data_IF_153172682008
#
_entry.id   IF_153172682008
#
_cell.length_a   1.000
_cell.length_b   1.000
_cell.length_c   1.000
_cell.angle_alpha   90.00
_cell.angle_beta   90.00
_cell.angle_gamma   90.00
#
_symmetry.space_group_name_H-M   'P 1'
#
loop_
_entity.id
_entity.type
_entity.pdbx_description
1 polymer ?
#
# COMPACT_ATOMS: atom_id res chain seq x y z
N UNK A 1 10.75 28.24 7.92
CA UNK A 1 10.42 27.78 6.90
C UNK A 1 10.66 26.43 7.24
N UNK A 2 9.01 25.49 6.53
CA UNK A 2 9.01 24.08 7.22
C UNK A 2 10.27 23.36 6.72
N UNK A 3 10.75 22.74 7.02
CA UNK A 3 12.20 21.92 6.38
C UNK A 3 11.15 20.63 5.54
N UNK A 4 12.11 19.77 4.47
CA UNK A 4 10.99 18.42 4.58
C UNK A 4 10.31 17.16 5.40
N UNK A 5 11.40 16.93 6.41
CA UNK A 5 10.79 16.74 7.61
C UNK A 5 9.83 16.94 8.11
N UNK A 6 9.66 18.22 8.33
CA UNK A 6 8.29 18.48 9.09
C UNK A 6 7.03 17.70 8.56
N UNK A 7 6.74 17.60 7.38
CA UNK A 7 5.67 17.40 6.39
C UNK A 7 5.60 15.79 6.51
N UNK A 8 6.90 15.49 6.22
CA UNK A 8 7.00 13.80 6.78
C UNK A 8 6.62 12.94 7.86
N UNK A 9 6.80 14.25 8.81
CA UNK A 9 6.71 14.04 10.53
C UNK A 9 5.58 14.29 10.65
N UNK A 10 4.79 14.98 9.99
CA UNK A 10 3.02 15.47 10.57
C UNK A 10 2.04 14.60 11.27
N UNK A 11 2.01 15.01 12.65
CA UNK A 11 0.81 13.66 13.36
C UNK A 11 -0.33 13.47 12.23
N UNK A 12 -0.88 12.81 12.06
CA UNK A 12 -2.24 12.55 11.19
C UNK A 12 -3.01 12.59 12.28
N UNK A 13 -3.00 12.07 13.58
CA UNK A 13 -3.70 12.00 14.39
C UNK A 13 -4.87 13.02 15.17
N UNK A 14 -4.07 14.15 14.67
CA UNK A 14 -4.31 15.37 15.01
C UNK A 14 -5.43 16.31 14.66
N UNK A 15 -5.00 15.36 13.33
CA UNK A 15 -6.64 15.94 11.99
C UNK A 15 -7.48 15.54 11.60
N UNK A 16 -7.20 13.84 11.58
CA UNK A 16 -8.23 12.51 11.66
C UNK A 16 -7.82 11.68 12.11
N UNK A 17 -9.05 10.65 11.57
CA UNK A 17 -8.63 9.40 12.17
C UNK A 17 -8.58 8.05 11.27
N UNK A 18 -8.22 8.57 9.80
CA UNK A 18 -7.40 7.60 8.58
C UNK A 18 -6.63 7.27 8.89
N UNK A 19 -6.07 6.12 8.17
CA UNK A 19 -4.50 5.57 8.43
C UNK A 19 -4.37 5.54 7.31
N UNK A 20 -2.73 5.45 7.13
CA UNK A 20 -2.17 4.69 5.43
C UNK A 20 -1.79 3.27 5.99
N UNK A 21 -2.18 2.39 5.18
CA UNK A 21 -2.16 1.05 5.12
C UNK A 21 -1.23 0.55 3.91
N UNK A 22 0.34 0.53 4.47
CA UNK A 22 1.17 -0.43 3.33
C UNK A 22 0.73 -1.68 2.85
N UNK A 23 0.65 -2.34 1.79
CA UNK A 23 0.13 -3.52 1.66
C UNK A 23 1.75 -4.11 0.85
N UNK A 24 2.49 -4.96 1.15
CA UNK A 24 3.53 -5.67 1.08
C UNK A 24 3.37 -6.72 0.13
N UNK A 25 3.97 -6.91 -1.03
CA UNK A 25 4.26 -8.59 -1.49
C UNK A 25 5.45 -8.88 -1.95
N UNK A 26 5.59 -9.81 -2.44
CA UNK A 26 6.98 -10.20 -3.19
C UNK A 26 6.54 -10.56 -4.69
N UNK A 27 7.47 -9.48 -5.24
CA UNK A 27 7.43 -9.86 -6.86
C UNK A 27 7.84 -10.60 -8.44
N UNK A 28 7.89 -10.82 -9.07
CA UNK A 28 7.80 -12.26 -9.69
C UNK A 28 9.34 -12.44 -10.25
N UNK A 29 10.11 -12.04 -9.39
CA UNK A 29 12.05 -12.57 -9.13
C UNK A 29 11.83 -13.78 -7.88
N UNK A 30 10.82 -13.25 -6.77
CA UNK A 30 10.88 -14.40 -5.76
C UNK A 30 11.71 -13.46 -5.04
N UNK A 31 12.39 -12.66 -5.46
CA UNK A 31 13.58 -11.71 -4.16
C UNK A 31 12.98 -10.32 -4.26
N UNK A 32 12.63 -9.63 -4.65
CA UNK A 32 11.87 -8.10 -5.34
C UNK A 32 11.08 -8.07 -3.82
N UNK A 33 11.03 -7.24 -3.03
CA UNK A 33 9.69 -6.75 -2.50
C UNK A 33 9.41 -5.56 -2.66
N UNK A 34 7.78 -5.71 -2.77
CA UNK A 34 6.89 -4.37 -3.48
C UNK A 34 5.81 -3.93 -2.47
N UNK A 35 6.09 -2.47 -2.58
CA UNK A 35 4.62 -2.15 -1.47
C UNK A 35 3.92 -0.87 -2.44
N UNK A 36 2.85 -0.61 -1.82
CA UNK A 36 1.75 0.80 -1.92
C UNK A 36 1.17 0.95 -1.10
N UNK A 37 0.54 1.97 -1.05
CA UNK A 37 -0.07 2.08 0.24
C UNK A 37 -1.58 3.07 -0.19
N UNK A 38 -2.51 2.52 0.56
CA UNK A 38 -3.95 3.25 0.69
C UNK A 38 -4.21 3.97 1.85
N UNK A 39 -5.17 4.84 2.20
CA UNK A 39 -5.84 5.59 3.08
C UNK A 39 -7.15 4.55 3.51
N UNK A 40 -6.89 4.20 4.60
CA UNK A 40 -8.62 3.62 5.06
C UNK A 40 -9.53 4.70 6.26
N UNK A 41 -10.44 4.16 6.17
CA UNK A 41 -11.11 5.14 7.10
C UNK A 41 -10.90 5.32 8.34
N UNK A 42 -10.23 4.30 9.21
CA UNK A 42 -9.86 4.41 10.37
C UNK A 42 -8.79 2.86 10.99
N UNK A 43 -8.52 3.14 12.34
CA UNK A 43 -7.15 1.77 12.44
C UNK A 43 -8.23 0.66 12.29
N UNK A 44 -7.27 -0.53 12.13
CA UNK A 44 -7.73 -2.38 11.87
C UNK A 44 -6.75 -2.66 12.54
N UNK A 45 -8.02 -3.82 13.37
CA UNK A 45 -6.74 -4.50 14.15
C UNK A 45 -6.76 -6.11 13.82
N UNK A 46 -7.39 -6.46 12.84
CA UNK A 46 -7.78 -7.36 12.38
C UNK A 46 -7.50 -7.60 10.96
N UNK A 47 -6.59 -8.38 9.96
CA UNK A 47 -5.99 -8.90 8.59
C UNK A 47 -7.41 -8.93 7.72
N UNK A 48 -8.63 -9.62 8.34
CA UNK A 48 -9.68 -10.35 7.67
C UNK A 48 -10.74 -8.98 7.44
N UNK A 49 -10.80 -7.73 8.22
CA UNK A 49 -11.24 -7.00 7.41
C UNK A 49 -10.29 -5.97 6.86
N UNK A 50 -9.21 -6.08 6.55
CA UNK A 50 -8.72 -5.27 5.39
C UNK A 50 -9.05 -5.70 4.26
N UNK A 51 -9.65 -4.84 3.84
CA UNK A 51 -10.12 -4.65 1.88
C UNK A 51 -9.16 -5.53 1.33
N UNK A 52 -9.44 -6.53 0.42
CA UNK A 52 -8.11 -6.93 -1.05
C UNK A 52 -8.02 -5.75 -1.72
N UNK A 53 -6.88 -5.73 -2.13
CA UNK A 53 -6.36 -5.23 -2.98
C UNK A 53 -6.40 -5.45 -4.49
N UNK A 54 -5.34 -4.87 -5.63
CA UNK A 54 -4.95 -5.11 -6.57
C UNK A 54 -3.75 -4.51 -7.34
N UNK A 55 -2.72 -4.83 -7.86
CA UNK A 55 -1.85 -4.48 -8.67
C UNK A 55 -1.52 -4.58 -10.22
N UNK A 56 -0.92 -3.87 -10.50
CA UNK A 56 -0.64 -4.47 -12.29
C UNK A 56 0.38 -5.18 -11.98
N UNK A 57 0.29 -6.68 -12.23
CA UNK A 57 1.19 -7.79 -12.36
C UNK A 57 2.09 -8.09 -13.44
N UNK A 58 1.45 -7.05 -14.72
CA UNK A 58 2.64 -6.87 -15.67
C UNK A 58 4.33 -6.34 -15.18
N UNK A 59 4.00 -5.14 -14.67
CA UNK A 59 4.77 -4.33 -14.08
C UNK A 59 6.00 -4.99 -12.63
N UNK A 60 5.26 -6.11 -12.64
CA UNK A 60 5.97 -7.07 -11.45
C UNK A 60 6.66 -8.42 -12.17
N UNK A 61 6.11 -8.85 -13.38
CA UNK A 61 6.41 -10.03 -13.80
C UNK A 61 5.61 -11.23 -13.11
N UNK A 62 4.33 -11.23 -12.70
CA UNK A 62 3.10 -11.87 -12.11
C UNK A 62 2.36 -11.92 -13.60
N UNK A 63 1.90 -11.27 -14.35
CA UNK A 63 0.94 -11.44 -14.90
C UNK A 63 1.36 -11.05 -16.57
N UNK A 64 0.42 -11.55 -17.58
CA UNK A 64 1.06 -11.08 -18.61
C UNK A 64 0.44 -9.08 -19.26
N UNK A 65 0.82 -8.72 -20.41
CA UNK A 65 0.26 -7.37 -20.08
C UNK A 65 -1.23 -7.09 -20.61
N UNK A 66 -2.16 -8.19 -21.40
CA UNK A 66 -3.47 -8.25 -21.99
C UNK A 66 -4.32 -8.47 -20.70
N UNK A 67 -4.02 -9.15 -19.74
CA UNK A 67 -4.93 -9.55 -18.37
C UNK A 67 -3.57 -9.53 -16.76
N UNK A 68 -3.55 -7.90 -16.43
CA UNK A 68 -2.15 -7.34 -15.77
C UNK A 68 -2.58 -7.65 -14.41
N UNK A 69 -4.22 -8.00 -14.26
CA UNK A 69 -4.67 -7.44 -12.87
C UNK A 69 -4.26 -8.74 -11.93
N UNK A 70 -3.55 -8.34 -10.68
CA UNK A 70 -3.37 -9.26 -9.41
C UNK A 70 -3.84 -9.00 -8.18
N UNK A 71 -4.23 -9.67 -7.67
CA UNK A 71 -5.34 -9.57 -6.28
C UNK A 71 -4.33 -9.75 -5.67
N UNK A 72 -4.33 -8.63 -4.14
CA UNK A 72 -3.86 -8.83 -2.60
C UNK A 72 -4.94 -9.56 -1.39
#
# INVERSE_FOLDING_TARGET
MLLLTDLVNLNLSDCTDKIIAEYIWIGGSGMDLRSKARTLSGPVNDPSKLPKWNYDGSSTGQAPGEDSEVIL
#
